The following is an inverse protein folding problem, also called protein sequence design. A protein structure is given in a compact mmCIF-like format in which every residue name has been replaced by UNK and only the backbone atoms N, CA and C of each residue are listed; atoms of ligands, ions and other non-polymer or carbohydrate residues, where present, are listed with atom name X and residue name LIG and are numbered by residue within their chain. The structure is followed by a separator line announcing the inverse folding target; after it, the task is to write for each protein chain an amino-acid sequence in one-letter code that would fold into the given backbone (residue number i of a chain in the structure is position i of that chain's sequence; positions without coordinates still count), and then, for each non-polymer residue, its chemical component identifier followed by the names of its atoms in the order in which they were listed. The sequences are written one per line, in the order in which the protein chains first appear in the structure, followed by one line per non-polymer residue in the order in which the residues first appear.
data_IF_355912491970
#
_entry.id   IF_355912491970
#
_cell.length_a   1.000
_cell.length_b   1.000
_cell.length_c   1.000
_cell.angle_alpha   90.00
_cell.angle_beta   90.00
_cell.angle_gamma   90.00
#
_symmetry.space_group_name_H-M   'P 1'
#
loop_
_entity.id
_entity.type
_entity.pdbx_description
1 polymer ?
#
# COMPACT_ATOMS: atom_id res chain seq x y z
N UNK A 1 27.16 -36.48 48.44
CA UNK A 1 25.71 -35.85 47.56
C UNK A 1 26.09 -34.46 46.73
N UNK A 2 26.45 -34.25 45.29
CA UNK A 2 26.55 -32.88 44.87
C UNK A 2 24.95 -32.36 44.11
N UNK A 3 24.55 -31.51 45.13
CA UNK A 3 23.22 -30.38 44.73
C UNK A 3 23.31 -30.01 43.58
N UNK A 4 22.67 -30.60 42.21
CA UNK A 4 22.62 -30.13 40.88
C UNK A 4 21.85 -28.60 41.33
N UNK A 5 22.57 -27.56 40.82
CA UNK A 5 22.04 -26.21 40.86
C UNK A 5 20.37 -26.15 39.93
N UNK A 6 19.03 -25.99 40.35
CA UNK A 6 18.13 -26.15 39.40
C UNK A 6 18.47 -25.15 38.23
N UNK A 7 19.11 -23.95 38.13
CA UNK A 7 19.32 -22.69 37.57
C UNK A 7 19.79 -23.25 36.30
N UNK A 8 20.74 -23.98 36.27
CA UNK A 8 21.61 -24.78 34.82
C UNK A 8 20.55 -25.17 34.31
N UNK A 9 19.56 -26.14 34.65
CA UNK A 9 18.25 -26.85 33.71
C UNK A 9 17.58 -25.85 33.43
N UNK A 10 17.40 -24.25 33.95
CA UNK A 10 16.51 -23.51 33.25
C UNK A 10 17.22 -22.53 32.41
N UNK A 11 18.44 -22.17 32.11
CA UNK A 11 19.76 -22.17 31.39
C UNK A 11 19.55 -23.02 30.00
N UNK A 12 19.26 -24.14 29.59
CA UNK A 12 19.80 -25.00 29.39
C UNK A 12 17.95 -25.25 28.18
N UNK A 13 16.65 -24.58 29.01
CA UNK A 13 15.44 -24.76 28.30
C UNK A 13 15.37 -23.49 27.93
N UNK A 14 16.18 -22.60 27.92
CA UNK A 14 16.11 -20.65 27.56
C UNK A 14 16.91 -20.99 26.57
N UNK A 15 17.98 -21.80 26.17
CA UNK A 15 19.26 -21.94 24.96
C UNK A 15 18.21 -22.31 24.29
N UNK A 16 17.38 -23.67 24.29
CA UNK A 16 16.98 -24.74 23.65
C UNK A 16 15.71 -23.38 22.93
N UNK A 17 15.39 -22.84 23.91
CA UNK A 17 14.34 -22.06 22.68
C UNK A 17 14.35 -21.24 21.96
N UNK A 18 15.37 -20.69 22.17
CA UNK A 18 16.02 -19.59 21.47
C UNK A 18 16.72 -20.03 19.81
N UNK A 19 17.20 -21.99 19.84
CA UNK A 19 17.45 -22.25 18.75
C UNK A 19 16.39 -22.94 17.55
N UNK A 20 15.07 -22.59 18.35
CA UNK A 20 14.15 -23.40 17.12
C UNK A 20 13.34 -22.19 16.64
N UNK A 21 13.66 -20.74 16.89
CA UNK A 21 13.09 -20.10 16.24
C UNK A 21 13.20 -19.89 14.58
N UNK A 22 12.26 -20.83 13.96
CA UNK A 22 12.08 -20.88 12.67
C UNK A 22 11.76 -19.44 12.36
N UNK A 23 12.63 -18.73 11.74
CA UNK A 23 11.83 -17.71 10.78
C UNK A 23 11.09 -18.12 9.71
N UNK A 24 10.21 -17.84 9.32
CA UNK A 24 8.88 -17.95 8.65
C UNK A 24 9.27 -16.95 7.96
N UNK A 25 10.16 -17.01 6.86
CA UNK A 25 10.50 -16.12 5.43
C UNK A 25 9.50 -16.47 4.27
N UNK A 26 9.20 -15.54 4.29
CA UNK A 26 8.01 -15.45 2.64
C UNK A 26 9.10 -16.71 1.44
N UNK A 27 8.45 -17.58 1.40
CA UNK A 27 9.59 -18.17 0.41
C UNK A 27 9.56 -17.63 -1.17
N UNK A 28 8.73 -16.94 -1.69
CA UNK A 28 8.07 -15.92 -2.77
C UNK A 28 8.40 -14.52 -2.21
N UNK A 29 9.63 -13.89 -3.14
CA UNK A 29 9.35 -12.55 -2.37
C UNK A 29 9.32 -11.31 -3.76
N UNK A 30 8.98 -10.24 -3.80
CA UNK A 30 8.76 -9.54 -5.07
C UNK A 30 10.38 -8.48 -4.49
N UNK A 31 11.21 -7.90 -5.17
CA UNK A 31 12.72 -7.45 -4.77
C UNK A 31 13.17 -5.94 -5.23
N UNK A 32 12.20 -5.91 -6.36
CA UNK A 32 12.02 -4.47 -6.41
C UNK A 32 10.42 -3.45 -5.91
N UNK A 33 10.25 -2.36 -6.79
CA UNK A 33 9.39 -0.98 -5.90
C UNK A 33 7.72 -2.26 -6.30
N UNK A 34 6.76 -1.99 -5.42
CA UNK A 34 5.71 -2.65 -5.77
C UNK A 34 4.87 -1.43 -6.84
N UNK A 35 5.29 -0.35 -6.81
CA UNK A 35 5.08 0.56 -7.57
C UNK A 35 5.43 0.75 -8.90
N UNK A 36 5.01 0.94 -10.08
CA UNK A 36 5.62 1.35 -11.10
C UNK A 36 4.43 2.50 -12.13
N UNK A 37 5.47 3.64 -12.01
CA UNK A 37 4.60 4.40 -12.60
C UNK A 37 5.28 4.96 -14.01
N UNK A 38 4.41 5.11 -14.85
CA UNK A 38 4.92 5.49 -16.04
C UNK A 38 4.31 6.90 -16.68
N UNK A 39 5.21 8.13 -16.93
CA UNK A 39 4.44 9.03 -18.26
C UNK A 39 4.62 8.44 -19.65
N UNK A 40 3.37 8.47 -20.28
CA UNK A 40 3.37 7.90 -21.70
C UNK A 40 2.35 8.82 -22.75
N UNK A 41 2.44 8.64 -24.18
CA UNK A 41 1.56 9.13 -24.74
C UNK A 41 0.43 8.09 -24.94
N UNK A 42 -1.08 8.27 -25.77
CA UNK A 42 -1.91 7.77 -26.64
C UNK A 42 -0.51 7.02 -27.93
N UNK A 43 -0.87 5.52 -28.23
CA UNK A 43 -0.27 4.51 -28.69
C UNK A 43 1.26 4.53 -28.55
N UNK A 44 1.76 4.54 -27.60
CA UNK A 44 3.43 4.64 -27.07
C UNK A 44 3.19 3.18 -26.69
N UNK A 45 4.37 2.69 -26.59
CA UNK A 45 4.36 1.23 -25.95
C UNK A 45 5.56 1.33 -24.61
N UNK A 46 5.87 0.78 -23.61
CA UNK A 46 6.73 0.88 -22.23
C UNK A 46 6.94 -0.59 -22.06
N UNK A 47 7.94 -0.84 -21.33
CA UNK A 47 8.00 -2.35 -20.55
C UNK A 47 8.85 -1.61 -19.13
N UNK A 48 8.35 -2.47 -18.52
CA UNK A 48 8.85 -2.81 -17.13
C UNK A 48 9.19 -4.18 -16.18
N UNK A 49 9.61 -4.57 -15.09
CA UNK A 49 10.07 -5.57 -14.70
C UNK A 49 9.93 -5.40 -13.15
N UNK A 50 9.31 -6.81 -13.48
CA UNK A 50 8.98 -7.71 -11.64
C UNK A 50 10.14 -8.50 -11.32
N UNK A 51 10.68 -8.29 -10.63
CA UNK A 51 12.09 -8.79 -10.29
C UNK A 51 11.04 -9.87 -9.02
N UNK A 52 11.69 -11.16 -9.16
CA UNK A 52 10.87 -12.21 -8.11
C UNK A 52 11.84 -13.06 -7.56
N UNK A 53 12.20 -13.06 -6.13
CA UNK A 53 13.23 -14.36 -5.55
C UNK A 53 12.64 -15.06 -4.94
N UNK A 54 13.24 -16.63 -5.10
CA UNK A 54 13.01 -17.62 -4.12
C UNK A 54 14.35 -17.59 -3.40
N UNK A 55 13.12 -17.42 -1.77
CA UNK A 55 14.22 -17.27 -0.29
C UNK A 55 14.30 -18.30 0.29
N UNK A 56 13.37 -19.90 -0.29
CA UNK A 56 13.01 -21.00 0.01
C UNK A 56 14.50 -22.39 -0.73
N UNK A 57 14.54 -23.30 0.40
CA UNK A 57 15.66 -24.52 0.02
C UNK A 57 14.96 -25.46 -1.10
N UNK A 58 14.14 -25.00 -1.73
CA UNK A 58 12.95 -25.97 -2.97
C UNK A 58 12.97 -24.78 -3.71
N UNK A 59 13.08 -25.81 -5.14
CA UNK A 59 12.18 -25.01 -6.33
C UNK A 59 10.61 -24.72 -5.72
N UNK A 60 10.20 -23.36 -6.02
CA UNK A 60 8.99 -22.91 -6.22
C UNK A 60 8.16 -22.61 -7.69
N UNK A 61 6.90 -22.62 -7.44
CA UNK A 61 6.50 -22.36 -8.49
C UNK A 61 5.70 -20.84 -8.39
N UNK A 62 5.97 -19.81 -9.29
CA UNK A 62 4.65 -18.38 -9.30
C UNK A 62 4.00 -18.03 -10.29
N UNK A 63 2.74 -17.87 -9.79
CA UNK A 63 1.45 -17.92 -10.79
C UNK A 63 1.81 -15.97 -10.50
N UNK A 64 1.79 -15.65 -11.87
CA UNK A 64 1.28 -14.07 -12.56
C UNK A 64 0.24 -13.83 -13.20
N UNK A 65 -0.56 -12.58 -12.23
CA UNK A 65 -1.71 -12.52 -13.28
C UNK A 65 -2.42 -10.50 -12.93
N UNK A 66 -2.80 -10.20 -13.91
CA UNK A 66 -3.73 -8.76 -13.17
C UNK A 66 -5.21 -8.79 -12.66
N UNK A 67 -5.04 -8.19 -12.00
CA UNK A 67 -6.23 -7.31 -11.70
C UNK A 67 -6.97 -5.99 -11.39
N UNK A 68 -7.53 -5.57 -11.93
CA UNK A 68 -8.41 -3.72 -10.88
C UNK A 68 -8.20 -3.62 -9.61
N UNK A 69 -7.67 -2.74 -9.24
CA UNK A 69 -7.61 -2.20 -7.83
C UNK A 69 -8.55 -1.18 -7.45
N UNK A 70 -9.32 -1.23 -6.49
CA UNK A 70 -10.24 0.16 -6.06
C UNK A 70 -10.03 -0.34 -4.61
N UNK A 71 -10.19 0.90 -3.72
CA UNK A 71 -10.32 1.28 -2.53
C UNK A 71 -10.79 2.53 -2.00
N UNK A 72 -11.57 1.98 -0.77
CA UNK A 72 -12.47 3.61 0.01
C UNK A 72 -11.93 3.66 1.22
N UNK A 73 -12.01 4.98 1.71
CA UNK A 73 -12.20 5.24 3.31
C UNK A 73 -12.58 4.65 4.31
N UNK A 74 -13.79 3.50 3.61
CA UNK A 74 -14.74 2.77 4.55
C UNK A 74 -14.16 1.30 5.17
N UNK A 75 -12.43 1.15 3.87
CA UNK A 75 -11.48 -0.32 4.34
C UNK A 75 -12.23 -0.86 3.77
N UNK A 76 -12.97 -0.88 2.68
CA UNK A 76 -13.16 -1.59 1.15
C UNK A 76 -11.89 -1.16 0.05
N UNK A 77 -11.51 -2.59 -0.11
CA UNK A 77 -10.95 -2.99 -1.28
C UNK A 77 -11.46 -3.97 -2.05
N UNK A 78 -11.46 -3.91 -3.60
CA UNK A 78 -12.01 -4.60 -4.56
C UNK A 78 -10.71 -4.71 -5.19
N UNK A 79 -10.67 -6.19 -5.61
CA UNK A 79 -9.88 -6.91 -6.65
C UNK A 79 -10.42 -7.25 -7.78
N UNK A 80 -10.93 -6.65 -8.62
CA UNK A 80 -11.98 -6.70 -9.71
C UNK A 80 -11.49 -7.78 -10.89
N UNK A 81 -12.22 -8.01 -11.91
CA UNK A 81 -11.49 -8.86 -13.09
C UNK A 81 -11.14 -7.67 -14.02
N UNK A 82 -9.85 -8.05 -14.65
CA UNK A 82 -8.94 -6.96 -15.81
C UNK A 82 -9.64 -6.36 -16.66
N UNK A 83 -9.67 -4.96 -16.63
CA UNK A 83 -10.32 -4.28 -17.29
C UNK A 83 -12.10 -4.27 -17.20
N UNK A 84 -12.28 -4.39 -16.12
CA UNK A 84 -13.63 -3.98 -15.58
C UNK A 84 -13.73 -2.41 -15.37
N UNK A 85 -13.02 -1.93 -14.69
CA UNK A 85 -12.96 -0.47 -14.44
C UNK A 85 -12.38 0.31 -15.40
N UNK A 86 -12.97 1.58 -15.31
CA UNK A 86 -13.21 2.44 -16.62
C UNK A 86 -11.85 3.29 -16.39
N UNK A 87 -11.39 3.10 -15.54
CA UNK A 87 -9.95 3.67 -15.68
C UNK A 87 -8.65 2.68 -15.43
N UNK A 88 -8.70 1.52 -16.02
CA UNK A 88 -7.95 0.15 -15.86
C UNK A 88 -7.13 -0.09 -17.60
N UNK A 89 -5.95 0.05 -16.79
CA UNK A 89 -5.10 -0.43 -17.53
C UNK A 89 -4.20 -1.93 -17.75
N UNK A 90 -5.27 -3.04 -17.21
CA UNK A 90 -4.71 -4.40 -17.04
C UNK A 90 -4.58 -4.78 -18.56
N UNK A 91 -5.61 -4.32 -19.63
CA UNK A 91 -5.93 -4.59 -20.90
C UNK A 91 -4.73 -4.22 -22.20
N UNK A 92 -3.93 -3.27 -21.26
CA UNK A 92 -3.21 -2.91 -22.17
C UNK A 92 -1.80 -3.64 -21.59
N UNK A 93 -1.91 -4.14 -20.33
CA UNK A 93 -0.41 -5.00 -20.33
C UNK A 93 -0.07 -6.44 -20.61
N UNK A 94 0.92 -7.01 -21.35
CA UNK A 94 0.92 -8.18 -21.84
C UNK A 94 2.11 -8.57 -20.56
N UNK A 95 2.28 -9.62 -19.80
CA UNK A 95 3.16 -10.09 -19.44
C UNK A 95 4.01 -10.97 -20.11
N UNK A 96 5.45 -11.29 -19.84
CA UNK A 96 5.83 -12.05 -20.38
C UNK A 96 5.90 -14.15 -20.05
N UNK A 97 5.13 -14.11 -19.09
CA UNK A 97 4.77 -15.14 -18.12
C UNK A 97 3.51 -15.38 -17.53
N UNK A 98 2.54 -15.97 -17.66
CA UNK A 98 1.66 -15.91 -16.04
C UNK A 98 1.87 -17.13 -15.10
N UNK A 99 2.69 -18.37 -15.27
CA UNK A 99 3.34 -19.27 -14.70
C UNK A 99 4.75 -19.63 -15.12
N UNK A 100 5.41 -19.59 -13.49
CA UNK A 100 6.84 -20.44 -14.37
C UNK A 100 7.32 -20.67 -12.68
N UNK A 101 8.57 -21.17 -12.89
CA UNK A 101 9.28 -22.28 -11.82
C UNK A 101 10.92 -21.24 -11.50
N UNK A 102 10.77 -21.08 -10.46
CA UNK A 102 12.12 -20.49 -9.60
C UNK A 102 13.00 -21.68 -9.06
N UNK A 103 13.98 -21.88 -9.16
CA UNK A 103 14.84 -22.94 -8.34
C UNK A 103 15.32 -22.16 -6.60
N UNK A 104 15.70 -22.83 -6.32
CA UNK A 104 15.78 -22.16 -4.82
C UNK A 104 17.10 -21.45 -4.71
N UNK A 105 17.19 -20.43 -4.15
CA UNK A 105 17.72 -19.56 -3.85
C UNK A 105 18.00 -18.15 -5.35
N UNK A 106 17.66 -18.87 -6.02
CA UNK A 106 17.53 -18.24 -7.60
C UNK A 106 16.58 -16.67 -7.89
N UNK A 107 16.47 -15.42 -8.00
CA UNK A 107 15.75 -14.46 -9.11
C UNK A 107 14.92 -14.57 -10.31
N UNK A 108 14.30 -14.74 -10.42
CA UNK A 108 13.85 -14.11 -11.96
C UNK A 108 12.97 -12.75 -11.97
N UNK A 109 13.52 -12.47 -13.44
CA UNK A 109 12.74 -11.30 -13.90
C UNK A 109 11.88 -11.44 -14.42
N UNK A 110 10.79 -11.34 -14.19
CA UNK A 110 9.16 -11.28 -15.27
C UNK A 110 9.34 -9.69 -16.15
N UNK A 111 9.33 -9.60 -17.41
CA UNK A 111 8.69 -8.89 -17.93
C UNK A 111 7.45 -8.55 -18.31
N UNK A 112 6.96 -7.24 -18.16
CA UNK A 112 6.07 -6.60 -18.93
C UNK A 112 5.98 -5.69 -20.00
N UNK A 113 4.89 -5.58 -20.68
CA UNK A 113 5.06 -4.54 -21.66
C UNK A 113 3.46 -3.70 -21.81
N UNK A 114 3.44 -2.71 -21.69
CA UNK A 114 2.27 -1.37 -21.68
C UNK A 114 1.86 -0.90 -23.06
N UNK A 115 0.57 -1.70 -23.82
CA UNK A 115 0.65 -0.86 -24.95
C UNK A 115 -0.70 0.31 -25.35
N UNK A 116 -0.33 1.55 -25.19
CA UNK A 116 -1.07 2.48 -24.62
C UNK A 116 -2.05 2.47 -25.78
N UNK A 117 -3.29 2.20 -26.20
CA UNK A 117 -4.58 2.54 -27.40
C UNK A 117 -4.29 4.04 -27.98
N UNK A 118 -4.19 3.96 -28.92
CA UNK A 118 -3.93 5.15 -29.92
C UNK A 118 -5.66 5.89 -29.72
N UNK A 119 -5.62 6.56 -29.10
CA UNK A 119 -7.10 7.68 -28.86
C UNK A 119 -6.93 8.98 -27.91
N UNK A 120 -7.39 9.76 -28.75
CA UNK A 120 -7.30 11.25 -27.90
C UNK A 120 -8.10 11.31 -27.24
N UNK A 121 -9.23 10.48 -26.99
CA UNK A 121 -10.01 10.23 -25.35
C UNK A 121 -9.28 9.97 -24.26
N UNK A 122 -7.66 9.30 -23.98
CA UNK A 122 -7.22 9.31 -22.92
C UNK A 122 -6.53 10.29 -22.00
N UNK A 123 -6.41 10.65 -21.26
CA UNK A 123 -6.47 11.06 -20.03
C UNK A 123 -6.50 10.55 -19.14
N UNK A 124 -5.53 12.12 -18.12
CA UNK A 124 -5.08 11.73 -16.94
C UNK A 124 -4.82 10.11 -16.38
N UNK A 125 -5.28 9.17 -15.48
CA UNK A 125 -3.94 8.49 -14.74
C UNK A 125 -4.81 7.37 -15.10
N UNK A 126 -4.26 5.64 -15.79
CA UNK A 126 -5.27 4.73 -15.84
C UNK A 126 -4.17 3.61 -14.71
N UNK A 127 -4.64 2.97 -14.11
CA UNK A 127 -4.04 1.76 -13.02
C UNK A 127 -4.24 0.33 -13.08
N UNK A 128 -3.74 -0.49 -12.68
CA UNK A 128 -3.97 -1.98 -12.59
C UNK A 128 -3.21 -2.85 -11.58
N UNK A 129 -3.20 -3.90 -10.85
CA UNK A 129 -2.37 -4.37 -10.35
C UNK A 129 -1.57 -5.80 -11.22
N UNK A 130 0.12 -5.81 -10.84
CA UNK A 130 0.30 -7.57 -11.38
C UNK A 130 0.60 -8.12 -10.18
N UNK A 131 -0.35 -9.49 -9.97
CA UNK A 131 -0.13 -10.12 -8.96
C UNK A 131 0.69 -10.96 -9.16
N UNK A 132 1.38 -11.38 -8.18
CA UNK A 132 2.69 -12.37 -7.95
C UNK A 132 2.51 -13.13 -7.07
N UNK A 133 2.00 -14.35 -7.23
CA UNK A 133 1.41 -15.63 -6.07
C UNK A 133 2.56 -16.57 -5.84
N UNK A 134 2.68 -17.16 -5.03
CA UNK A 134 3.93 -18.54 -4.73
C UNK A 134 2.52 -19.49 -4.58
N UNK A 135 2.81 -20.36 -5.79
CA UNK A 135 2.01 -21.55 -5.93
C UNK A 135 2.54 -22.78 -4.71
N UNK A 136 2.24 -23.14 -3.36
CA UNK A 136 2.86 -24.12 -2.48
C UNK A 136 1.66 -25.46 -3.40
N UNK A 137 3.16 -26.47 -3.89
CA UNK A 137 2.64 -27.56 -3.93
C UNK A 137 2.51 -28.58 -2.85
N UNK A 138 1.10 -29.12 -2.69
CA UNK A 138 -0.10 -29.52 -2.06
C UNK A 138 0.76 -31.08 -1.40
N UNK A 139 1.98 -31.00 -1.03
CA UNK A 139 2.64 -32.79 -0.58
C UNK A 139 0.86 -33.70 0.11
N UNK A 140 0.19 -34.33 -0.66
CA UNK A 140 -1.03 -35.07 -0.56
C UNK A 140 -0.05 -36.48 0.41
N UNK A 141 0.69 -36.40 1.13
CA UNK A 141 1.32 -37.45 1.92
C UNK A 141 1.59 -37.42 2.98
N UNK A 142 1.02 -35.80 3.50
CA UNK A 142 1.56 -35.92 4.57
C UNK A 142 0.29 -35.25 5.54
N UNK A 143 -0.70 -35.70 5.12
CA UNK A 143 -2.20 -35.74 5.60
C UNK A 143 -2.63 -37.18 6.47
N UNK A 144 -1.88 -37.27 7.63
CA UNK A 144 -1.63 -38.28 9.12
C UNK A 144 -2.27 -37.42 9.77
N UNK A 145 -3.68 -36.83 9.50
CA UNK A 145 -4.11 -36.64 10.87
C UNK A 145 -4.14 -35.48 11.47
N UNK A 146 -3.57 -34.48 11.22
CA UNK A 146 -3.15 -33.13 11.56
C UNK A 146 -3.75 -31.59 10.76
N UNK A 147 -4.09 -30.66 11.63
CA UNK A 147 -4.42 -29.53 11.43
C UNK A 147 -3.08 -28.66 10.06
N UNK A 148 -3.32 -28.82 8.77
CA UNK A 148 -2.41 -28.35 8.28
C UNK A 148 -2.62 -26.47 7.64
N UNK A 149 -1.84 -25.81 8.59
CA UNK A 149 -1.85 -23.90 7.94
C UNK A 149 -1.51 -23.80 6.78
N UNK A 150 -1.55 -23.28 5.75
CA UNK A 150 -0.88 -22.79 4.73
C UNK A 150 -0.94 -21.57 4.69
N UNK A 151 0.17 -20.57 4.56
CA UNK A 151 0.00 -19.48 4.29
C UNK A 151 1.07 -19.10 2.74
N UNK A 152 -0.28 -18.44 1.81
CA UNK A 152 0.26 -18.12 0.57
C UNK A 152 0.17 -16.56 0.65
N UNK A 153 1.72 -15.90 0.32
CA UNK A 153 1.78 -14.69 0.39
C UNK A 153 1.60 -14.03 -1.31
N UNK A 154 0.72 -13.29 -1.23
CA UNK A 154 0.61 -12.37 -2.57
C UNK A 154 1.35 -10.96 -2.89
N UNK A 155 1.94 -10.38 -3.55
CA UNK A 155 2.25 -9.65 -3.97
C UNK A 155 1.38 -8.85 -5.23
N UNK A 156 1.04 -7.28 -4.64
CA UNK A 156 0.14 -6.43 -5.91
C UNK A 156 0.99 -5.37 -6.13
N UNK A 157 1.71 -5.77 -7.66
CA UNK A 157 2.27 -4.22 -7.89
C UNK A 157 1.50 -3.33 -8.84
N UNK A 158 1.64 -2.53 -8.60
CA UNK A 158 0.93 -1.34 -9.13
C UNK A 158 1.55 -0.75 -10.12
N UNK A 159 0.69 -0.72 -11.41
CA UNK A 159 1.03 -0.13 -12.48
C UNK A 159 0.05 0.80 -12.69
N UNK A 160 1.16 1.96 -13.14
CA UNK A 160 0.01 3.50 -13.35
C UNK A 160 0.75 3.56 -14.67
N UNK A 161 -0.38 3.95 -15.56
CA UNK A 161 -0.28 4.93 -16.88
C UNK A 161 -0.45 6.35 -16.60
N UNK A 162 0.32 7.16 -16.45
CA UNK A 162 -0.06 8.32 -16.50
C UNK A 162 -0.05 8.92 -18.03
N UNK A 163 -1.15 9.66 -18.48
CA UNK A 163 -1.29 10.17 -20.01
C UNK A 163 -0.64 11.71 -20.55
N UNK A 164 0.58 11.40 -20.66
CA UNK A 164 1.26 12.89 -20.33
C UNK A 164 0.74 13.75 -19.31
N UNK A 165 0.64 14.72 -19.48
CA UNK A 165 0.27 16.02 -18.39
C UNK A 165 -1.34 16.37 -18.19
N UNK A 166 -2.03 15.54 -18.59
CA UNK A 166 -3.72 15.46 -18.99
C UNK A 166 -4.06 15.39 -17.82
N UNK A 167 -5.54 15.72 -17.67
CA UNK A 167 -6.24 15.59 -16.97
C UNK A 167 -6.22 16.61 -15.54
N UNK A 168 -7.35 16.73 -14.95
CA UNK A 168 -7.58 17.84 -14.03
C UNK A 168 -6.96 16.71 -12.59
N UNK A 169 -6.34 17.08 -11.63
CA UNK A 169 -6.40 17.56 -10.35
C UNK A 169 -8.05 17.75 -9.59
N UNK A 170 -8.44 17.02 -9.07
CA UNK A 170 -9.03 17.57 -7.61
C UNK A 170 -9.44 16.64 -6.75
N UNK A 171 -9.65 16.81 -5.68
CA UNK A 171 -9.20 16.23 -4.28
C UNK A 171 -10.72 16.99 -3.48
N UNK A 172 -11.51 16.42 -3.01
CA UNK A 172 -12.34 16.07 -1.96
C UNK A 172 -12.52 15.68 -0.16
N UNK A 173 -12.39 16.74 0.71
CA UNK A 173 -12.62 16.09 1.83
C UNK A 173 -14.10 15.75 2.39
N UNK A 174 -14.31 14.78 2.46
CA UNK A 174 -15.33 13.56 2.71
C UNK A 174 -15.54 14.12 4.15
N UNK A 175 -14.99 13.87 5.34
CA UNK A 175 -14.97 13.98 6.68
C UNK A 175 -13.67 14.26 7.33
N UNK A 176 -13.97 14.96 7.99
CA UNK A 176 -13.11 15.07 8.83
C UNK A 176 -13.60 15.52 10.30
N UNK A 177 -13.02 14.53 11.24
CA UNK A 177 -13.13 14.47 12.60
C UNK A 177 -12.14 14.43 13.46
N UNK A 178 -12.32 15.09 14.66
CA UNK A 178 -11.54 15.21 15.93
C UNK A 178 -11.81 13.41 16.77
N UNK A 179 -10.88 13.14 17.13
CA UNK A 179 -11.39 11.83 17.76
C UNK A 179 -10.34 11.46 18.45
N UNK A 180 -10.40 10.62 19.64
CA UNK A 180 -9.58 10.30 20.66
C UNK A 180 -9.56 8.46 20.88
N UNK A 181 -8.62 8.31 20.63
CA UNK A 181 -8.65 6.44 20.75
C UNK A 181 -6.89 6.23 21.88
N UNK A 182 -7.43 5.59 23.01
CA UNK A 182 -6.47 5.60 24.05
C UNK A 182 -5.52 6.50 24.11
N UNK A 183 -6.24 7.65 25.06
CA UNK A 183 -5.36 8.59 24.84
C UNK A 183 -4.66 9.41 24.03
N UNK A 184 -5.08 9.25 22.77
CA UNK A 184 -4.05 9.65 21.51
C UNK A 184 -5.19 10.67 20.96
N UNK A 185 -4.99 11.95 20.87
CA UNK A 185 -5.88 12.41 19.84
C UNK A 185 -5.71 12.96 18.71
N UNK A 186 -6.54 12.35 17.05
CA UNK A 186 -6.03 12.70 15.95
C UNK A 186 -7.19 13.57 15.23
N UNK A 187 -6.97 14.26 14.14
CA UNK A 187 -8.21 14.26 13.49
C UNK A 187 -8.05 13.23 12.21
N UNK A 188 -8.66 12.41 12.35
CA UNK A 188 -9.24 11.65 10.86
C UNK A 188 -9.70 12.56 9.99
N UNK A 189 -9.13 12.45 8.52
CA UNK A 189 -9.16 13.12 7.64
C UNK A 189 -9.67 12.04 6.58
N UNK A 190 -11.26 11.85 5.61
CA UNK A 190 -11.33 11.37 4.73
C UNK A 190 -11.58 11.82 3.91
N UNK A 191 -10.28 11.47 1.99
CA UNK A 191 -10.39 12.40 1.25
C UNK A 191 -10.83 11.26 -0.06
N UNK A 192 -10.95 12.01 -0.99
CA UNK A 192 -11.58 11.41 -2.45
C UNK A 192 -10.73 12.52 -3.64
N UNK A 193 -10.66 11.27 -4.54
CA UNK A 193 -9.43 11.94 -5.61
C UNK A 193 -11.15 11.86 -6.69
N UNK A 194 -11.77 12.94 -6.83
CA UNK A 194 -12.82 13.74 -8.07
C UNK A 194 -12.11 14.09 -9.20
N UNK A 195 -10.53 14.16 -9.43
CA UNK A 195 -10.29 14.26 -10.57
C UNK A 195 -9.49 12.73 -11.46
N UNK A 196 -8.57 13.53 -12.26
CA UNK A 196 -8.67 12.25 -13.51
C UNK A 196 -6.93 11.99 -13.65
N UNK A 197 -5.83 12.69 -12.18
CA UNK A 197 -4.86 12.47 -12.19
C UNK A 197 -4.70 11.50 -10.93
N UNK A 198 -4.22 10.50 -10.54
CA UNK A 198 -3.77 9.91 -9.69
C UNK A 198 -2.75 11.07 -8.81
N UNK A 199 -3.02 11.04 -7.32
CA UNK A 199 -2.33 11.99 -5.98
C UNK A 199 -1.81 11.36 -5.34
N UNK A 200 -0.68 11.55 -4.61
CA UNK A 200 -0.61 10.94 -3.48
C UNK A 200 0.28 11.84 -2.16
N UNK A 201 -0.95 12.56 -2.16
CA UNK A 201 -0.82 14.05 -0.92
C UNK A 201 -0.44 13.53 0.37
N UNK A 202 -0.26 15.10 0.70
CA UNK A 202 0.99 14.63 2.19
C UNK A 202 -0.34 15.51 3.16
N UNK A 203 -1.25 14.87 4.32
CA UNK A 203 -1.56 15.92 4.85
C UNK A 203 -0.79 16.40 5.47
N UNK A 204 -1.40 18.05 5.97
CA UNK A 204 -0.72 18.80 7.32
C UNK A 204 -2.04 19.21 8.07
N UNK A 205 -1.82 19.87 9.33
CA UNK A 205 -2.35 20.20 9.78
C UNK A 205 -1.85 21.17 10.68
N UNK A 206 -2.36 22.35 10.99
CA UNK A 206 -1.46 23.73 11.13
C UNK A 206 -2.78 24.38 11.81
N UNK A 207 -2.25 24.31 13.49
CA UNK A 207 -3.64 25.06 14.16
C UNK A 207 -2.63 26.20 14.77
N UNK A 208 -3.56 27.31 15.34
CA UNK A 208 -3.70 28.62 15.09
C UNK A 208 -4.04 29.48 16.51
N UNK A 209 -3.62 29.86 17.33
CA UNK A 209 -4.03 30.36 18.69
C UNK A 209 -5.35 31.67 18.41
N UNK A 210 -5.76 31.93 19.36
CA UNK A 210 -6.96 33.24 19.07
C UNK A 210 -6.38 34.34 18.75
N UNK A 211 -4.73 34.63 18.65
CA UNK A 211 -4.10 35.69 17.79
C UNK A 211 -3.85 35.38 16.41
N UNK A 212 -3.92 34.05 15.98
CA UNK A 212 -3.51 33.93 15.06
C UNK A 212 -1.72 33.19 14.55
N UNK A 213 -1.31 33.21 15.77
CA UNK A 213 -0.43 32.40 15.53
C UNK A 213 0.26 31.13 15.42
N UNK A 214 0.87 30.50 14.80
CA UNK A 214 0.91 29.11 14.64
C UNK A 214 1.35 28.87 15.69
N UNK A 215 0.53 27.39 16.39
CA UNK A 215 0.79 26.82 17.68
C UNK A 215 2.19 25.83 17.05
N UNK A 216 1.36 24.74 16.36
CA UNK A 216 2.04 23.43 16.37
C UNK A 216 1.70 22.99 14.46
N UNK A 217 2.38 22.49 14.27
CA UNK A 217 2.25 21.52 12.69
C UNK A 217 2.24 19.98 12.65
N UNK A 218 1.18 19.20 12.38
CA UNK A 218 1.46 17.69 11.85
C UNK A 218 1.28 17.33 10.78
N UNK A 219 1.67 16.09 10.72
CA UNK A 219 1.60 15.67 9.25
C UNK A 219 1.28 14.39 9.14
N UNK A 220 0.19 13.50 8.34
CA UNK A 220 0.16 12.15 8.52
C UNK A 220 1.36 11.33 7.08
N UNK A 221 1.09 10.40 7.39
CA UNK A 221 1.48 9.54 6.26
C UNK A 221 1.25 9.36 4.90
N UNK A 222 2.21 9.64 3.85
CA UNK A 222 1.64 10.07 2.49
C UNK A 222 0.92 8.57 2.14
N UNK A 223 -0.04 9.44 1.63
CA UNK A 223 -1.26 7.94 0.91
C UNK A 223 -1.56 8.22 -0.36
N UNK A 224 -1.67 7.27 -0.87
CA UNK A 224 -2.12 7.47 -2.80
C UNK A 224 -3.44 7.18 -2.77
N UNK A 225 -4.19 8.23 -3.84
CA UNK A 225 -5.09 8.27 -4.11
C UNK A 225 -5.94 8.21 -5.30
N UNK A 226 -6.55 7.35 -6.12
CA UNK A 226 -6.29 6.99 -7.62
C UNK A 226 -7.88 7.97 -7.94
N UNK A 227 -8.32 7.85 -9.03
CA UNK A 227 -9.19 8.43 -9.45
C UNK A 227 -10.54 8.15 -9.26
N UNK A 228 -11.62 8.55 -8.29
CA UNK A 228 -12.96 7.74 -7.83
C UNK A 228 -12.66 6.88 -6.77
N UNK A 229 -11.44 6.88 -5.96
CA UNK A 229 -10.86 6.23 -5.05
C UNK A 229 -11.27 7.28 -3.70
N UNK A 230 -11.04 6.78 -2.53
CA UNK A 230 -11.14 7.52 -1.57
C UNK A 230 -10.08 7.00 -0.39
N UNK A 231 -9.43 7.86 0.47
CA UNK A 231 -8.26 6.88 1.55
C UNK A 231 -8.79 7.35 2.79
N UNK A 232 -8.48 7.24 4.43
CA UNK A 232 -8.80 7.61 5.37
C UNK A 232 -7.08 7.80 5.65
N UNK A 233 -6.87 9.16 6.41
CA UNK A 233 -5.88 9.33 6.95
C UNK A 233 -5.97 9.71 8.53
N UNK A 234 -4.73 9.56 9.33
CA UNK A 234 -5.12 10.19 10.96
C UNK A 234 -3.58 11.09 10.76
N UNK A 235 -4.44 12.19 11.50
CA UNK A 235 -2.95 13.42 11.53
C UNK A 235 -2.98 13.23 13.37
N UNK A 236 -1.71 12.63 13.90
CA UNK A 236 -2.04 12.81 15.34
C UNK A 236 -1.53 13.61 15.56
N UNK A 237 -2.31 14.68 16.80
CA UNK A 237 -2.20 15.84 17.51
C UNK A 237 -1.49 15.25 19.10
N UNK A 238 -0.31 15.74 18.93
CA UNK A 238 0.55 15.73 20.51
C UNK A 238 1.18 17.13 21.11
N UNK A 239 0.93 16.80 22.34
CA UNK A 239 1.37 18.17 23.16
C UNK A 239 1.02 19.24 22.72
N UNK A 240 -0.23 19.30 22.31
CA UNK A 240 -1.16 20.81 21.93
C UNK A 240 -2.20 20.86 23.65
N UNK A 241 -2.16 22.03 23.97
CA UNK A 241 -2.81 22.58 25.56
C UNK A 241 -4.27 22.61 25.00
N UNK A 242 -5.22 21.79 26.10
CA UNK A 242 -6.76 22.01 26.24
C UNK A 242 -6.91 23.14 25.42
N UNK A 243 -8.12 23.62 24.70
CA UNK A 243 -8.48 24.89 24.39
C UNK A 243 -9.47 25.24 22.78
N UNK A 244 -9.42 26.09 21.96
CA UNK A 244 -9.99 26.03 21.27
C UNK A 244 -9.36 26.64 19.92
N UNK A 245 -9.06 26.20 19.14
CA UNK A 245 -7.83 26.49 17.75
C UNK A 245 -8.62 26.68 16.53
N UNK A 246 -8.83 27.71 15.55
CA UNK A 246 -8.60 27.68 14.01
C UNK A 246 -7.49 26.85 13.83
N UNK A 247 -7.38 26.20 12.78
CA UNK A 247 -7.17 25.18 12.42
C UNK A 247 -7.53 25.32 10.42
N UNK A 248 -6.09 24.96 9.85
CA UNK A 248 -5.90 24.82 8.38
C UNK A 248 -5.13 23.49 8.39
N UNK A 249 -6.38 22.56 7.82
CA UNK A 249 -5.80 21.44 6.93
C UNK A 249 -5.77 21.38 5.51
N UNK A 250 -4.14 21.21 5.00
CA UNK A 250 -3.94 20.89 3.24
C UNK A 250 -3.65 19.51 3.15
N UNK A 251 -4.12 19.06 2.11
CA UNK A 251 -3.91 18.39 1.16
C UNK A 251 -2.42 18.77 0.27
N UNK A 252 -0.97 17.99 0.51
CA UNK A 252 -0.79 19.12 -0.36
C UNK A 252 0.76 17.76 -1.07
N UNK A 253 0.52 17.49 -2.69
CA UNK A 253 0.43 16.58 -3.77
C UNK A 253 1.92 16.48 -4.27
N UNK A 254 2.60 18.30 -3.70
CA UNK A 254 4.39 18.03 -3.53
C UNK A 254 4.36 18.51 -5.49
N UNK A 255 3.19 19.50 -5.92
CA UNK A 255 3.09 20.17 -6.93
C UNK A 255 2.59 21.51 -6.40
N UNK A 256 2.31 21.84 -7.93
CA UNK A 256 1.51 23.51 -8.07
C UNK A 256 0.13 23.05 -7.29
N UNK A 257 -0.75 21.74 -7.34
CA UNK A 257 -1.86 21.51 -6.57
C UNK A 257 -1.66 21.33 -5.43
N UNK A 258 -2.45 22.35 -4.46
CA UNK A 258 -2.62 22.14 -3.32
C UNK A 258 -4.38 22.62 -2.89
N UNK A 259 -4.61 21.77 -2.11
CA UNK A 259 -5.99 21.45 -1.02
C UNK A 259 -6.36 22.08 -0.21
N UNK A 260 -6.91 23.11 0.58
CA UNK A 260 -6.95 23.50 1.90
C UNK A 260 -8.70 23.56 2.02
N UNK A 261 -8.48 23.32 3.84
CA UNK A 261 -9.95 23.17 4.19
C UNK A 261 -9.30 24.25 5.83
N UNK A 262 -10.61 24.84 5.45
CA UNK A 262 -10.38 26.11 6.90
C UNK A 262 -10.91 24.82 8.30
N UNK A 263 -10.86 25.18 9.84
CA UNK A 263 -11.40 24.29 10.70
C UNK A 263 -11.69 24.99 11.86
N UNK A 264 -12.17 25.10 12.97
CA UNK A 264 -12.25 24.93 13.92
C UNK A 264 -11.77 23.95 15.00
N UNK A 265 -11.41 23.52 15.61
CA UNK A 265 -11.16 22.09 16.79
C UNK A 265 -10.94 22.76 18.15
N UNK A 266 -11.60 22.00 19.00
CA UNK A 266 -11.83 22.00 20.42
C UNK A 266 -11.26 21.02 21.13
N UNK A 267 -9.93 21.33 20.96
CA UNK A 267 -8.85 19.99 22.23
C UNK A 267 -9.92 19.68 23.36
N UNK A 268 -10.64 19.11 24.36
CA UNK A 268 -10.54 18.91 25.49
C UNK A 268 -9.32 18.66 25.73
N UNK A 269 -9.45 18.38 27.47
CA UNK A 269 -8.32 17.59 28.81
C UNK A 269 -8.69 15.90 28.50
N UNK A 270 -7.50 15.30 28.85
CA UNK A 270 -7.70 14.01 28.19
C UNK A 270 -8.03 13.23 29.49
#
# INVERSE_FOLDING_TARGET
MKKHKPWMAVLWVLVFIVFFSNNAFANIVVVNDLTHEHKASAGETYRGIVEVQNNSDKQQYVKIYQKDYLFYHTGEILYNEPGSNERSNAKWITLSSNYTKIAAGEKLSIQYEVTIPNSDSLIGSYWSLIMVEGVNNIDTNTIAGGISIQSVMRYAIQVITNINETGLRRLEFINVKLMLEDSTRFLQVDIKNTGERFMSPVLKLELFDASGNSVAIFEAIKRKVYPGTSTRSRVVIKEVPPGVYQALLIADNGDEDVFGLNLSLELEDD
#
